data_IF_121497222512
#
_entry.id   IF_121497222512
#
_cell.length_a   1.000
_cell.length_b   1.000
_cell.length_c   1.000
_cell.angle_alpha   90.00
_cell.angle_beta   90.00
_cell.angle_gamma   90.00
#
_symmetry.space_group_name_H-M   'P 1'
#
loop_
_entity.id
_entity.type
_entity.pdbx_description
1 polymer ?
#
# COMPACT_ATOMS: atom_id res chain seq x y z
N UNK A 1 5.87 -8.12 -8.42
CA UNK A 1 6.39 -9.28 -7.67
C UNK A 1 7.88 -9.31 -7.69
N UNK A 2 8.00 -9.98 -6.54
CA UNK A 2 9.44 -9.88 -6.32
C UNK A 2 9.91 -11.46 -6.39
N UNK A 3 11.24 -11.44 -6.57
CA UNK A 3 12.07 -13.08 -6.38
C UNK A 3 11.75 -14.27 -5.34
N UNK A 4 11.02 -13.41 -4.37
CA UNK A 4 10.27 -14.87 -3.34
C UNK A 4 8.76 -15.09 -3.77
N UNK A 5 8.30 -14.48 -5.21
CA UNK A 5 7.08 -14.83 -5.72
C UNK A 5 5.93 -13.83 -4.80
N UNK A 6 6.31 -12.80 -4.17
CA UNK A 6 5.02 -12.33 -3.71
C UNK A 6 5.01 -11.13 -4.12
N UNK A 7 3.33 -11.54 -4.28
CA UNK A 7 2.60 -9.96 -5.30
C UNK A 7 1.82 -8.78 -4.46
N UNK A 8 2.16 -7.91 -5.11
CA UNK A 8 1.32 -6.56 -5.00
C UNK A 8 0.44 -5.87 -6.14
N UNK A 9 -0.57 -4.84 -5.64
CA UNK A 9 -1.27 -4.06 -6.74
C UNK A 9 -2.56 -3.49 -5.73
N UNK A 10 -3.78 -3.46 -6.23
CA UNK A 10 -4.46 -2.78 -5.77
C UNK A 10 -5.77 -3.99 -6.13
N UNK A 11 -7.18 -3.57 -4.73
CA UNK A 11 -8.36 -4.35 -5.10
C UNK A 11 -9.43 -3.58 -4.58
N UNK A 12 -10.47 -4.18 -4.90
CA UNK A 12 -11.69 -3.59 -4.14
C UNK A 12 -12.52 -3.94 -2.80
N UNK A 13 -12.04 -3.35 -1.63
CA UNK A 13 -13.25 -3.85 -0.75
C UNK A 13 -14.42 -4.07 -0.61
N UNK A 14 -15.00 -4.82 0.46
CA UNK A 14 -16.57 -5.06 0.48
C UNK A 14 -17.06 -3.52 0.65
N UNK A 15 -16.65 -2.49 0.88
CA UNK A 15 -17.30 -1.28 0.34
C UNK A 15 -17.01 -0.41 -1.05
N UNK A 16 -16.09 -1.07 -1.56
CA UNK A 16 -15.93 -0.63 -2.84
C UNK A 16 -14.64 0.03 -3.21
N UNK A 17 -14.15 0.54 -2.12
CA UNK A 17 -12.94 1.33 -1.79
C UNK A 17 -11.86 0.73 -2.33
N UNK A 18 -11.07 1.22 -3.28
CA UNK A 18 -9.64 0.60 -3.42
C UNK A 18 -8.32 0.24 -2.92
N UNK A 19 -7.94 -0.99 -2.10
CA UNK A 19 -6.93 -0.70 -1.17
C UNK A 19 -6.09 -1.54 -1.96
N UNK A 20 -4.59 -1.08 -1.17
CA UNK A 20 -3.28 -1.96 -1.86
C UNK A 20 -3.29 -3.62 -0.84
N UNK A 21 -3.17 -4.35 -1.93
CA UNK A 21 -2.51 -5.55 -1.51
C UNK A 21 -1.32 -6.20 -1.41
N UNK A 22 -0.78 -7.26 -0.17
CA UNK A 22 0.27 -8.41 -0.72
C UNK A 22 -0.22 -9.42 -0.80
N UNK A 23 0.04 -10.64 -1.75
CA UNK A 23 -0.40 -11.81 -1.75
C UNK A 23 0.90 -12.83 -1.61
N UNK A 24 0.90 -13.60 -0.92
CA UNK A 24 1.80 -14.55 -1.23
C UNK A 24 0.85 -16.27 -1.12
N UNK A 25 1.94 -16.88 -1.28
CA UNK A 25 1.57 -18.25 -1.79
C UNK A 25 1.22 -19.28 -0.22
N UNK A 26 1.51 -18.65 0.63
CA UNK A 26 0.97 -19.13 2.42
C UNK A 26 -0.41 -18.56 2.97
N UNK A 27 -0.17 -17.09 2.96
CA UNK A 27 -1.58 -16.12 3.54
C UNK A 27 -2.21 -16.16 2.52
N UNK A 28 -2.62 -15.96 1.23
CA UNK A 28 -3.19 -15.53 0.37
C UNK A 28 -3.07 -14.02 0.21
N UNK A 29 -4.38 -13.36 0.09
CA UNK A 29 -4.31 -11.94 0.29
C UNK A 29 -4.39 -10.96 1.64
N UNK A 30 -3.31 -10.32 1.86
CA UNK A 30 -3.85 -9.59 2.89
C UNK A 30 -3.82 -8.19 2.03
N UNK A 31 -4.79 -7.43 3.22
CA UNK A 31 -5.05 -6.19 2.92
C UNK A 31 -3.65 -5.01 3.15
N UNK A 32 -2.97 -4.09 2.97
CA UNK A 32 -2.32 -3.65 3.41
C UNK A 32 -3.26 -2.29 4.50
N UNK A 33 -4.25 -1.87 4.31
CA UNK A 33 -4.63 -0.49 4.68
C UNK A 33 -4.67 0.79 3.79
N UNK A 34 -4.74 2.03 4.43
CA UNK A 34 -4.46 3.12 4.13
C UNK A 34 -4.01 4.25 5.14
N UNK A 35 -3.43 5.43 4.64
CA UNK A 35 -3.21 6.56 5.77
C UNK A 35 -4.02 7.21 6.28
N UNK A 36 -5.50 6.02 6.46
CA UNK A 36 -6.41 6.97 7.47
C UNK A 36 -7.62 7.48 6.39
N UNK A 37 -7.38 7.34 4.95
CA UNK A 37 -8.26 7.98 4.07
C UNK A 37 -8.88 6.80 2.96
N UNK A 38 -9.59 7.17 2.31
CA UNK A 38 -10.03 5.96 1.21
C UNK A 38 -9.64 4.48 0.36
N UNK A 39 -8.32 5.22 0.05
CA UNK A 39 -7.40 4.16 -1.55
C UNK A 39 -6.15 4.22 -0.65
N UNK A 40 -5.31 3.26 -1.45
CA UNK A 40 -4.45 3.20 -1.77
C UNK A 40 -4.03 2.02 -2.63
N UNK A 41 -2.98 2.32 -3.31
CA UNK A 41 -2.47 1.82 -4.59
C UNK A 41 -0.94 1.22 -4.31
N UNK A 42 -0.66 -0.35 -4.27
CA UNK A 42 0.91 -0.92 -3.99
C UNK A 42 1.39 -0.71 -5.92
N UNK A 43 2.52 0.22 -5.81
CA UNK A 43 3.49 -0.16 -7.39
C UNK A 43 4.70 -0.70 -7.39
N UNK A 44 4.99 -1.20 -6.05
CA UNK A 44 6.11 -2.10 -6.00
C UNK A 44 6.85 -2.72 -4.86
N UNK A 45 7.36 -3.78 -4.75
CA UNK A 45 8.15 -4.80 -3.69
C UNK A 45 9.09 -5.43 -4.21
N UNK A 46 9.86 -5.07 -2.88
CA UNK A 46 11.09 -5.16 -3.12
C UNK A 46 11.53 -7.08 -2.08
N UNK A 47 12.89 -7.93 -2.18
CA UNK A 47 13.06 -9.08 -1.50
C UNK A 47 13.21 -8.86 -0.14
N UNK A 48 12.97 -7.81 0.87
CA UNK A 48 12.64 -7.55 1.91
C UNK A 48 11.53 -7.19 2.68
N UNK A 49 10.33 -7.99 1.60
CA UNK A 49 8.79 -7.35 1.77
C UNK A 49 8.31 -6.26 1.85
N UNK A 50 9.20 -5.04 1.48
CA UNK A 50 9.04 -4.31 2.06
C UNK A 50 7.97 -3.50 0.31
N UNK A 51 6.99 -2.75 0.64
CA UNK A 51 6.02 -2.18 -0.35
C UNK A 51 5.93 -0.94 -0.97
N UNK A 52 6.14 -0.40 -1.65
CA UNK A 52 5.98 1.19 -1.88
C UNK A 52 4.51 1.47 -3.14
N UNK A 53 4.14 2.73 -2.57
CA UNK A 53 2.61 2.77 -3.06
C UNK A 53 2.27 4.31 -2.84
N UNK A 54 1.02 5.08 -3.51
CA UNK A 54 0.20 6.07 -3.13
C UNK A 54 -0.38 5.33 -1.73
N UNK A 55 -1.22 6.67 -0.68
CA UNK A 55 -2.59 6.38 -0.22
C UNK A 55 -3.07 7.56 0.07
N UNK A 56 -4.68 7.28 0.26
CA UNK A 56 -4.67 8.84 0.45
C UNK A 56 -4.44 8.95 1.86
N UNK A 57 -4.14 10.19 2.56
CA UNK A 57 -3.99 10.60 4.14
C UNK A 57 -5.30 11.25 4.52
N UNK A 58 -5.90 10.70 5.50
CA UNK A 58 -7.41 11.69 5.97
C UNK A 58 -7.17 13.66 5.79
N UNK A 59 -8.07 13.97 4.80
CA UNK A 59 -8.11 15.60 4.21
C UNK A 59 -7.25 15.96 3.68
N UNK A 60 -5.60 15.70 3.73
CA UNK A 60 -4.62 16.22 3.50
C UNK A 60 -3.88 15.70 2.24
N UNK A 61 -4.33 14.38 1.56
CA UNK A 61 -4.14 14.05 -0.19
C UNK A 61 -3.38 12.60 -0.25
N UNK A 62 -2.93 12.43 -1.31
CA UNK A 62 -2.34 11.40 -2.01
C UNK A 62 -0.62 11.09 -1.45
N UNK A 63 -0.37 10.38 0.49
CA UNK A 63 0.64 10.28 0.50
C UNK A 63 1.41 9.36 -0.46
N UNK A 64 2.60 9.65 -0.61
CA UNK A 64 3.59 8.44 -1.36
C UNK A 64 4.05 7.08 0.39
N UNK A 65 3.90 6.16 -0.07
CA UNK A 65 3.83 5.04 1.29
C UNK A 65 5.20 3.59 1.38
N UNK A 66 5.69 3.92 2.25
CA UNK A 66 6.49 2.34 2.47
C UNK A 66 5.83 1.80 3.30
N UNK A 67 5.48 0.54 3.17
CA UNK A 67 5.08 -0.47 3.99
C UNK A 67 6.06 -1.49 4.49
N UNK A 68 5.59 -1.90 5.69
CA UNK A 68 6.80 -3.61 6.10
C UNK A 68 5.46 -4.26 7.40
N UNK A 69 5.82 -5.35 6.78
CA UNK A 69 5.40 -5.99 7.82
C UNK A 69 5.25 -6.22 9.51
N UNK A 70 6.32 -5.05 10.06
CA UNK A 70 6.94 -4.84 11.11
C UNK A 70 6.45 -3.58 11.59
N UNK A 71 5.95 -2.53 11.04
CA UNK A 71 6.03 -0.58 10.61
C UNK A 71 4.23 -0.65 10.09
N UNK A 72 3.45 -1.54 9.37
CA UNK A 72 2.84 -0.69 8.52
C UNK A 72 2.59 -0.19 7.76
N UNK A 73 2.17 1.15 7.41
CA UNK A 73 1.71 1.82 6.33
C UNK A 73 2.54 3.06 7.14
N UNK A 74 3.58 3.32 6.53
CA UNK A 74 4.12 4.85 7.07
C UNK A 74 4.00 5.61 5.98
N UNK A 75 3.60 6.68 6.23
CA UNK A 75 3.72 8.12 5.34
C UNK A 75 5.23 8.34 4.85
N UNK A 76 5.32 8.95 3.66
CA UNK A 76 6.78 9.42 3.41
C UNK A 76 6.33 11.02 2.66
N UNK A 77 5.08 11.03 2.97
CA UNK A 77 4.82 12.81 2.36
C UNK A 77 4.68 12.63 0.87
N UNK A 78 4.35 14.33 0.08
CA UNK A 78 4.42 14.46 -1.12
C UNK A 78 6.11 14.90 -1.75
N UNK A 79 6.45 15.15 -2.83
CA UNK A 79 7.37 15.99 -3.15
C UNK A 79 7.14 17.26 -2.64
N UNK A 80 6.75 18.48 -1.72
CA UNK A 80 5.69 19.47 -1.73
C UNK A 80 5.32 20.34 -2.81
N UNK A 81 4.35 19.44 -3.13
CA UNK A 81 3.32 19.90 -4.08
C UNK A 81 1.96 20.06 -2.94
N UNK A 82 1.75 21.66 -3.13
CA UNK A 82 0.11 21.74 -2.91
C UNK A 82 -1.12 21.02 -3.63
N UNK A 83 -2.77 20.69 -2.99
CA UNK A 83 -3.10 20.10 -3.45
C UNK A 83 -3.81 21.03 -4.29
#
# INVERSE_FOLDING_TARGET
MNDLGQVVGNSHTVTGDQHAFLWTLESGIADLGTLGGRNSVAYGINNLGQVVGESDVVSEGSHAFLWSEDEGMTDLGTLGGSR
#
